data_IF_387745824556
#
_entry.id   IF_387745824556
#
_cell.length_a   1.000
_cell.length_b   1.000
_cell.length_c   1.000
_cell.angle_alpha   90.00
_cell.angle_beta   90.00
_cell.angle_gamma   90.00
#
_symmetry.space_group_name_H-M   'P 1'
#
loop_
_entity.id
_entity.type
_entity.pdbx_description
1 polymer ?
#
# COMPACT_ATOMS: atom_id res chain seq x y z
N UNK A 1 -5.31 21.04 -12.70
CA UNK A 1 -5.76 20.70 -12.07
C UNK A 1 -5.15 19.10 -11.72
N UNK A 2 -4.84 19.01 -10.97
CA UNK A 2 -3.62 17.52 -10.45
C UNK A 2 -4.55 16.32 -10.46
N UNK A 3 -4.85 15.04 -11.04
CA UNK A 3 -5.20 14.27 -11.21
C UNK A 3 -5.34 13.66 -9.82
N UNK A 4 -6.45 13.28 -9.76
CA UNK A 4 -6.30 12.10 -8.24
C UNK A 4 -5.50 10.69 -7.88
N UNK A 5 -5.17 10.71 -6.73
CA UNK A 5 -4.02 9.64 -6.70
C UNK A 5 -5.20 8.42 -6.27
N UNK A 6 -4.81 7.37 -7.08
CA UNK A 6 -6.33 6.33 -7.25
C UNK A 6 -5.22 5.06 -5.69
N UNK A 7 -6.16 4.78 -4.87
CA UNK A 7 -5.89 3.56 -3.91
C UNK A 7 -6.47 2.52 -4.23
N UNK A 8 -6.08 0.76 -4.28
CA UNK A 8 -6.46 0.22 -4.41
C UNK A 8 -6.77 -0.52 -2.78
N UNK A 9 -8.05 -0.77 -2.76
CA UNK A 9 -8.19 -1.33 -0.89
C UNK A 9 -8.83 -2.75 -1.12
N UNK A 10 -8.10 -3.38 -0.50
CA UNK A 10 -8.36 -5.27 -0.47
C UNK A 10 -9.08 -5.60 1.30
N UNK A 11 -10.03 -6.16 1.21
CA UNK A 11 -10.56 -6.41 2.92
C UNK A 11 -11.35 -7.68 2.18
N UNK A 12 -11.66 -8.82 3.10
CA UNK A 12 -12.79 -9.78 2.53
C UNK A 12 -14.04 -8.90 3.46
N UNK A 13 -13.84 -7.97 4.52
CA UNK A 13 -14.68 -7.46 5.06
C UNK A 13 -15.47 -6.03 4.14
N UNK A 14 -16.64 -6.34 3.66
CA UNK A 14 -17.19 -5.28 2.79
C UNK A 14 -17.41 -3.86 3.88
N UNK A 15 -18.19 -4.26 5.08
CA UNK A 15 -18.34 -2.94 6.07
C UNK A 15 -17.00 -1.80 6.41
N UNK A 16 -15.82 -2.91 6.42
CA UNK A 16 -14.14 -2.33 6.71
C UNK A 16 -13.78 -1.51 5.56
N UNK A 17 -14.11 -2.05 4.31
CA UNK A 17 -13.84 -1.55 2.88
C UNK A 17 -14.94 0.01 2.61
N UNK A 18 -16.00 -0.24 3.07
CA UNK A 18 -17.02 1.02 2.91
C UNK A 18 -16.47 2.11 4.08
N UNK A 19 -16.01 1.86 5.13
CA UNK A 19 -15.35 2.91 6.05
C UNK A 19 -14.27 3.91 5.64
N UNK A 20 -13.34 2.84 5.14
CA UNK A 20 -11.97 3.19 4.49
C UNK A 20 -12.17 3.96 3.15
N UNK A 21 -13.02 3.43 2.89
CA UNK A 21 -13.05 3.88 1.18
C UNK A 21 -13.84 5.55 1.49
N UNK A 22 -15.16 6.18 2.24
CA UNK A 22 -15.60 6.95 2.68
C UNK A 22 -14.24 7.95 3.28
N UNK A 23 -13.07 7.94 4.14
CA UNK A 23 -11.82 8.53 4.87
C UNK A 23 -11.28 8.87 3.65
N UNK A 24 -10.78 7.77 2.59
CA UNK A 24 -9.84 8.06 1.98
C UNK A 24 -10.57 9.39 0.85
N UNK A 25 -11.55 8.75 0.63
CA UNK A 25 -12.34 9.79 -0.71
C UNK A 25 -12.44 11.17 -0.21
N UNK A 26 -12.23 11.45 1.58
CA UNK A 26 -12.31 12.37 2.22
C UNK A 26 -11.09 13.69 1.90
N UNK A 27 -10.68 12.57 1.47
CA UNK A 27 -9.25 13.70 1.90
C UNK A 27 -8.18 13.53 0.12
N UNK A 28 -9.35 12.96 -0.71
CA UNK A 28 -9.14 13.51 -2.56
C UNK A 28 -8.95 12.33 -2.95
N UNK A 29 -8.86 11.17 -2.22
CA UNK A 29 -7.87 10.43 -3.39
C UNK A 29 -8.67 9.64 -3.59
N UNK A 30 -8.97 8.69 -5.46
CA UNK A 30 -10.07 8.15 -5.69
C UNK A 30 -9.59 6.44 -5.03
N UNK A 31 -10.71 6.01 -4.83
CA UNK A 31 -10.37 4.66 -4.50
C UNK A 31 -11.44 3.27 -5.23
N UNK A 32 -10.43 2.31 -5.34
CA UNK A 32 -10.95 0.84 -5.82
C UNK A 32 -11.09 0.11 -4.89
N UNK A 33 -12.47 -0.86 -4.24
CA UNK A 33 -12.43 -1.54 -3.52
C UNK A 33 -12.48 -3.48 -3.94
N UNK A 34 -11.67 -4.17 -3.39
CA UNK A 34 -12.00 -5.14 -3.78
C UNK A 34 -12.12 -6.60 -2.32
N UNK A 35 -13.08 -7.20 -2.29
CA UNK A 35 -13.17 -8.06 -1.64
C UNK A 35 -12.20 -9.53 -1.49
N UNK A 36 -11.19 -9.62 -2.87
CA UNK A 36 -10.87 -10.81 -2.39
C UNK A 36 -9.68 -10.48 -3.18
N UNK A 37 -8.26 -11.01 -3.33
CA UNK A 37 -6.61 -10.63 -3.55
C UNK A 37 -6.94 -11.13 -4.77
N UNK A 38 -7.94 -11.96 -5.80
CA UNK A 38 -7.54 -12.26 -7.22
C UNK A 38 -8.34 -11.16 -7.96
N UNK A 39 -9.55 -10.55 -7.70
CA UNK A 39 -9.93 -9.52 -7.87
C UNK A 39 -9.20 -7.87 -8.14
N UNK A 40 -8.95 -7.83 -6.90
CA UNK A 40 -7.48 -7.08 -6.47
C UNK A 40 -6.09 -7.06 -7.77
N UNK A 41 -5.97 -8.06 -8.37
CA UNK A 41 -4.69 -8.03 -8.90
C UNK A 41 -5.22 -8.10 -10.13
N UNK A 42 -6.38 -8.67 -10.75
CA UNK A 42 -7.17 -7.80 -11.56
C UNK A 42 -7.16 -6.28 -11.89
N UNK A 43 -7.67 -5.68 -11.07
CA UNK A 43 -8.17 -4.15 -11.56
C UNK A 43 -6.16 -3.86 -11.38
N UNK A 44 -5.22 -4.23 -10.81
CA UNK A 44 -4.06 -3.65 -10.27
C UNK A 44 -3.51 -4.15 -11.97
N UNK A 45 -3.66 -4.96 -12.50
CA UNK A 45 -3.45 -5.21 -13.81
C UNK A 45 -3.94 -4.38 -14.95
N UNK A 46 -4.95 -3.41 -14.47
CA UNK A 46 -5.45 -2.29 -15.71
C UNK A 46 -5.15 -1.43 -15.65
N UNK A 47 -3.86 -0.99 -14.68
CA UNK A 47 -2.95 -0.06 -14.12
C UNK A 47 -3.49 1.40 -13.69
N UNK A 48 -2.58 2.28 -13.41
CA UNK A 48 -4.02 3.34 -12.69
C UNK A 48 -3.50 3.56 -10.93
N UNK A 49 -3.14 1.97 -10.40
CA UNK A 49 -3.01 2.28 -9.21
C UNK A 49 -1.92 2.68 -8.57
N UNK A 50 -1.87 4.25 -7.44
CA UNK A 50 -0.90 4.54 -7.14
C UNK A 50 -0.19 4.20 -5.76
N UNK A 51 -1.13 3.25 -4.85
CA UNK A 51 -0.95 2.93 -3.52
C UNK A 51 -2.09 1.76 -3.67
N UNK A 52 -1.50 0.54 -2.33
CA UNK A 52 -2.15 -0.63 -2.44
C UNK A 52 -2.45 -0.83 -0.97
N UNK A 53 -3.52 -0.65 -0.29
CA UNK A 53 -3.60 -1.51 1.06
C UNK A 53 -4.53 -2.41 1.18
N UNK A 54 -4.04 -3.59 2.09
CA UNK A 54 -4.62 -4.84 2.04
C UNK A 54 -4.49 -5.41 3.43
N UNK A 55 -5.46 -6.44 3.36
CA UNK A 55 -5.41 -6.84 4.90
C UNK A 55 -4.68 -8.24 4.11
N UNK A 56 -4.07 -8.63 5.39
CA UNK A 56 -3.34 -9.63 5.20
C UNK A 56 -3.78 -11.06 5.63
N UNK A 57 -4.96 -11.57 6.38
CA UNK A 57 -5.60 -12.84 5.93
C UNK A 57 -6.70 -12.78 5.32
N UNK A 58 -7.26 -13.04 4.59
CA UNK A 58 -8.22 -13.16 3.33
C UNK A 58 -7.96 -14.38 2.65
N UNK A 59 -9.49 -14.96 2.61
CA UNK A 59 -9.73 -16.69 1.92
C UNK A 59 -9.20 -16.78 0.68
N UNK A 60 -8.72 -17.51 0.08
CA UNK A 60 -7.85 -17.89 -1.51
C UNK A 60 -6.31 -16.65 -1.39
N UNK A 61 -6.42 -16.02 -2.05
CA UNK A 61 -5.19 -15.08 -2.50
C UNK A 61 -4.61 -13.86 -1.59
N UNK A 62 -3.80 -14.41 0.03
CA UNK A 62 -4.21 -13.27 0.96
C UNK A 62 -3.16 -12.31 0.89
N UNK A 63 -3.12 -11.30 1.42
CA UNK A 63 -2.41 -10.20 1.40
C UNK A 63 -1.23 -10.04 1.22
N UNK A 64 -0.57 -10.85 1.45
CA UNK A 64 1.08 -11.30 1.34
C UNK A 64 1.51 -11.50 0.17
N UNK A 65 0.56 -12.70 -0.26
CA UNK A 65 0.65 -12.96 -1.74
C UNK A 65 -0.19 -11.99 -3.07
N UNK A 66 -0.59 -11.48 -2.34
CA UNK A 66 -1.14 -10.41 -3.57
C UNK A 66 -0.15 -9.26 -3.62
N UNK A 67 0.75 -8.79 -2.54
CA UNK A 67 1.27 -7.91 -2.53
C UNK A 67 3.10 -8.11 -3.51
N UNK A 68 3.30 -9.73 -3.57
CA UNK A 68 4.04 -10.07 -3.64
C UNK A 68 3.63 -10.19 -5.26
N UNK A 69 2.75 -10.20 -5.96
CA UNK A 69 2.51 -10.49 -7.12
C UNK A 69 2.22 -8.59 -7.82
N UNK A 70 1.83 -7.99 -6.55
CA UNK A 70 1.92 -6.66 -7.27
C UNK A 70 3.28 -6.42 -7.36
N UNK A 71 4.18 -6.45 -6.09
CA UNK A 71 5.42 -6.07 -6.29
C UNK A 71 6.58 -6.36 -7.53
N UNK A 72 5.99 -7.96 -8.24
CA UNK A 72 7.02 -8.38 -9.00
C UNK A 72 6.47 -7.82 -10.60
N UNK A 73 5.28 -7.06 -10.87
CA UNK A 73 4.37 -6.16 -11.74
C UNK A 73 5.23 -5.03 -11.44
N UNK A 74 5.28 -4.28 -10.33
CA UNK A 74 5.74 -3.10 -10.09
C UNK A 74 6.53 -2.61 -8.87
N UNK A 75 7.55 -2.96 -8.56
CA UNK A 75 8.18 -3.01 -7.44
C UNK A 75 7.84 -1.52 -6.84
N UNK A 76 7.94 -0.84 -7.58
CA UNK A 76 7.98 0.68 -6.83
C UNK A 76 6.31 1.10 -6.13
N UNK A 77 5.61 0.38 -6.42
CA UNK A 77 4.11 0.66 -5.77
C UNK A 77 3.99 0.77 -4.53
N UNK A 78 3.75 1.34 -3.46
CA UNK A 78 4.02 1.17 -2.61
C UNK A 78 2.42 0.59 -2.10
N UNK A 79 2.80 -0.18 -0.88
CA UNK A 79 1.96 -1.49 -0.35
C UNK A 79 1.87 -1.43 1.30
N UNK A 80 0.86 -0.99 1.57
CA UNK A 80 0.31 -0.92 3.22
C UNK A 80 -0.33 -2.40 3.39
N UNK A 81 0.23 -2.95 4.29
CA UNK A 81 -0.59 -4.34 5.13
C UNK A 81 -0.91 -4.50 6.33
N UNK A 82 -2.18 -4.82 6.87
CA UNK A 82 -3.14 -4.88 7.49
C UNK A 82 -3.07 -6.26 8.04
N UNK A 83 -2.74 -6.20 9.45
CA UNK A 83 -2.64 -7.48 10.48
C UNK A 83 -3.48 -7.73 11.76
N UNK A 84 -4.63 -8.68 12.26
CA UNK A 84 -4.69 -8.25 13.43
C UNK A 84 -3.81 -9.21 14.05
N UNK A 85 -2.94 -10.07 13.63
CA UNK A 85 -2.13 -10.90 14.57
C UNK A 85 -0.85 -9.94 15.29
N UNK A 86 -0.57 -10.75 16.14
CA UNK A 86 0.51 -9.66 17.40
C UNK A 86 1.67 -9.83 16.32
N UNK A 87 1.77 -10.91 15.64
CA UNK A 87 3.16 -11.27 15.22
C UNK A 87 3.25 -11.18 13.73
N UNK A 88 4.31 -10.40 12.74
CA UNK A 88 4.41 -10.19 11.64
C UNK A 88 5.83 -10.51 11.70
N UNK A 89 5.92 -11.62 10.49
CA UNK A 89 7.37 -11.52 10.12
C UNK A 89 7.92 -10.64 8.82
N UNK A 90 8.00 -9.64 9.36
CA UNK A 90 7.82 -8.63 8.41
C UNK A 90 9.04 -9.00 6.86
N UNK A 91 10.14 -9.25 7.61
CA UNK A 91 11.22 -9.41 6.85
C UNK A 91 11.24 -10.43 5.62
N UNK A 92 10.06 -11.09 5.62
CA UNK A 92 9.53 -11.95 4.89
C UNK A 92 8.68 -11.59 3.52
N UNK A 93 7.97 -10.43 3.81
CA UNK A 93 6.93 -9.89 2.84
C UNK A 93 7.60 -8.06 2.37
N UNK A 94 7.07 -8.40 1.36
CA UNK A 94 7.73 -7.15 0.63
C UNK A 94 6.85 -6.12 0.79
N UNK A 95 5.58 -6.10 1.79
CA UNK A 95 4.86 -4.53 2.26
C UNK A 95 6.05 -3.63 2.17
N UNK A 96 5.69 -2.19 2.17
CA UNK A 96 6.24 -1.47 2.76
C UNK A 96 5.91 -0.77 4.11
N UNK A 97 4.91 -1.03 4.38
CA UNK A 97 4.41 -0.79 5.84
C UNK A 97 3.31 -1.47 6.18
N UNK A 98 3.75 -2.15 7.80
CA UNK A 98 2.63 -3.01 8.41
C UNK A 98 2.04 -2.33 9.52
N UNK A 99 0.68 -2.27 9.20
CA UNK A 99 -0.60 -1.68 10.32
C UNK A 99 -1.00 -2.45 10.77
N UNK A 100 -1.37 -2.62 12.40
CA UNK A 100 -2.14 -3.67 13.43
C UNK A 100 -3.40 -2.87 13.12
N UNK A 101 -4.22 -4.25 12.48
CA UNK A 101 -5.66 -3.90 11.79
C UNK A 101 -6.74 -3.55 13.46
N UNK A 102 -7.79 -2.32 12.83
CA UNK A 102 -8.40 -1.77 14.20
C UNK A 102 -7.30 -1.18 14.91
N UNK A 103 -6.19 -1.21 15.36
CA UNK A 103 -5.35 -0.85 16.27
C UNK A 103 -4.55 1.26 15.93
N UNK A 104 -4.55 1.25 14.68
CA UNK A 104 -3.90 2.62 14.29
C UNK A 104 -4.86 3.80 14.38
N UNK A 105 -4.49 4.64 14.30
CA UNK A 105 -5.23 6.17 14.52
C UNK A 105 -5.51 6.36 12.69
N UNK A 106 -6.71 6.96 12.64
CA UNK A 106 -7.09 7.04 11.35
C UNK A 106 -6.01 8.32 10.35
N UNK A 107 -5.29 8.86 11.71
CA UNK A 107 -4.94 10.43 11.35
C UNK A 107 -3.36 9.50 10.81
N UNK A 108 -3.29 8.17 11.45
CA UNK A 108 -1.27 7.35 11.16
C UNK A 108 -1.77 6.68 10.07
N UNK A 109 -2.97 6.14 9.63
CA UNK A 109 -3.07 5.97 8.30
C UNK A 109 -2.53 6.70 7.42
N UNK A 110 -3.53 7.57 7.10
CA UNK A 110 -3.30 8.76 6.37
C UNK A 110 -2.35 9.36 6.07
N UNK A 111 -1.57 10.00 7.31
CA UNK A 111 0.05 10.35 6.87
C UNK A 111 1.01 9.57 6.64
N UNK A 112 0.30 8.07 6.84
CA UNK A 112 1.22 7.00 6.02
C UNK A 112 1.56 7.15 4.62
N UNK A 113 -0.26 7.10 4.03
CA UNK A 113 -0.47 7.40 2.60
C UNK A 113 0.31 7.79 1.96
N UNK A 114 0.22 9.35 3.03
CA UNK A 114 0.77 10.52 1.54
C UNK A 114 2.29 10.64 1.69
N UNK A 115 2.99 10.50 3.17
CA UNK A 115 3.99 10.06 3.02
C UNK A 115 5.02 8.88 1.93
N UNK A 116 4.04 8.06 1.67
CA UNK A 116 4.69 7.05 1.02
C UNK A 116 4.05 7.29 -0.53
N UNK A 117 3.25 8.31 -0.89
CA UNK A 117 2.90 8.45 -2.43
C UNK A 117 4.23 9.70 -2.67
N UNK A 118 4.32 10.50 -1.98
CA UNK A 118 5.28 11.63 -1.96
C UNK A 118 6.24 11.19 -1.86
N UNK A 119 7.16 9.62 -1.86
CA UNK A 119 7.99 8.90 -2.11
C UNK A 119 8.23 8.44 -3.82
N UNK A 120 7.30 7.92 -3.75
CA UNK A 120 6.59 7.22 -5.28
C UNK A 120 7.14 8.73 -6.27
N UNK A 121 6.54 10.23 -5.92
CA UNK A 121 6.40 10.70 -6.72
C UNK A 121 7.79 11.93 -6.70
N UNK A 122 8.88 11.30 -5.59
CA UNK A 122 9.69 11.95 -5.41
C UNK A 122 10.62 12.42 -6.66
N UNK A 123 11.68 13.58 -6.59
CA UNK A 123 12.37 13.48 -7.70
C UNK A 123 12.98 11.98 -8.61
N UNK A 124 13.20 13.01 -10.23
CA UNK A 124 13.82 11.83 -10.88
C UNK A 124 15.22 11.66 -10.49
N UNK A 125 15.52 12.62 -10.05
CA UNK A 125 17.12 12.25 -9.99
C UNK A 125 17.65 11.66 -8.94
N UNK A 126 18.79 10.91 -8.41
CA UNK A 126 19.00 10.37 -7.21
C UNK A 126 19.32 11.64 -5.94
N UNK A 127 18.52 11.10 -4.72
CA UNK A 127 19.26 12.02 -3.48
C UNK A 127 20.89 11.37 -3.10
N UNK A 128 21.35 12.36 -2.66
CA UNK A 128 22.83 12.29 -2.38
C UNK A 128 22.89 11.12 -1.12
N UNK A 129 21.69 10.90 -0.62
CA UNK A 129 21.93 9.70 0.50
C UNK A 129 20.82 8.37 0.34
N UNK A 130 20.70 7.11 1.20
CA UNK A 130 19.85 6.54 0.70
C UNK A 130 18.85 6.57 1.65
N UNK A 131 17.05 6.99 1.82
CA UNK A 131 16.73 7.01 3.18
C UNK A 131 16.04 5.75 3.20
N UNK A 132 16.24 4.60 2.39
CA UNK A 132 15.82 3.39 3.12
C UNK A 132 16.68 2.66 3.58
N UNK A 133 16.97 2.30 4.70
CA UNK A 133 17.88 1.72 5.26
C UNK A 133 18.81 0.73 4.27
N UNK A 134 18.69 1.17 3.83
CA UNK A 134 18.89 0.76 3.08
C UNK A 134 19.72 1.07 2.91
N UNK A 135 20.14 1.37 2.98
CA UNK A 135 20.79 1.83 2.55
C UNK A 135 21.29 1.74 2.36
N UNK A 136 22.05 2.65 2.24
CA UNK A 136 22.57 2.78 1.52
C UNK A 136 22.91 3.18 1.12
N UNK A 137 22.87 2.96 0.93
CA UNK A 137 24.04 3.37 0.20
C UNK A 137 24.30 4.14 -0.10
N UNK A 138 24.41 4.19 -0.25
CA UNK A 138 24.85 4.61 -1.04
C UNK A 138 24.83 5.22 -1.58
N UNK A 139 24.84 5.52 -1.21
CA UNK A 139 24.74 6.33 -1.81
C UNK A 139 25.02 6.65 -2.72
N UNK A 140 24.83 7.29 -3.17
CA UNK A 140 24.97 7.19 -3.67
C UNK A 140 24.54 7.43 -4.51
N UNK A 141 24.18 7.51 -4.85
CA UNK A 141 23.53 7.67 -5.18
C UNK A 141 23.04 6.94 -6.20
N UNK A 142 22.17 6.75 -6.01
CA UNK A 142 22.27 6.11 -6.02
C UNK A 142 22.06 6.17 -6.14
#
# INVERSE_FOLDING_TARGET
MKPKRTILCVDDNEQSLSIRKVMLETRGYRVITCTNGVDALEHFRQGGVDLVLSDLIMPGLDGNALIEEIKNLSPQTPAILFSGKTKIYERDMRADVFLPKGMYAPLELLERIRLLLIRKRGPKRVLPFSIKGSSQTGAVAS
#
